data_IF_438581780708
#
_entry.id   IF_438581780708
#
_cell.length_a   1.000
_cell.length_b   1.000
_cell.length_c   1.000
_cell.angle_alpha   90.00
_cell.angle_beta   90.00
_cell.angle_gamma   90.00
#
_symmetry.space_group_name_H-M   'P 1'
#
loop_
_entity.id
_entity.type
_entity.pdbx_description
1 polymer ?
#
# COMPACT_ATOMS: atom_id res chain seq x y z
N UNK A 1 10.51 -20.99 12.34
CA UNK A 1 9.82 -19.99 11.20
C UNK A 1 7.95 -19.84 11.00
N UNK A 2 7.58 -19.17 11.26
CA UNK A 2 5.87 -19.18 10.87
C UNK A 2 5.74 -18.95 9.69
N UNK A 3 6.34 -17.80 9.01
CA UNK A 3 6.56 -16.66 8.01
C UNK A 3 7.10 -17.50 6.84
N UNK A 4 6.20 -18.61 5.88
CA UNK A 4 6.94 -19.08 4.89
C UNK A 4 8.18 -18.83 4.15
N UNK A 5 7.86 -17.25 3.87
CA UNK A 5 8.97 -16.44 3.12
C UNK A 5 9.82 -15.52 3.78
N UNK A 6 9.60 -15.68 4.81
CA UNK A 6 10.97 -14.87 5.44
C UNK A 6 10.37 -13.05 5.44
N UNK A 7 9.23 -13.15 5.43
CA UNK A 7 8.95 -11.40 5.08
C UNK A 7 8.86 -10.56 6.39
N UNK A 8 8.71 -11.36 7.87
CA UNK A 8 8.85 -10.06 9.00
C UNK A 8 9.78 -10.32 9.54
N UNK A 9 10.26 -8.72 9.94
CA UNK A 9 11.76 -8.25 10.63
C UNK A 9 11.37 -7.60 11.90
N UNK A 10 12.05 -8.18 12.78
CA UNK A 10 11.69 -7.52 14.23
C UNK A 10 12.79 -6.34 14.14
N UNK A 11 12.32 -4.86 14.49
CA UNK A 11 13.39 -3.42 14.74
C UNK A 11 12.58 -3.14 15.79
N UNK A 12 13.60 -2.44 16.49
CA UNK A 12 13.42 -1.45 17.78
C UNK A 12 12.56 -0.64 17.66
N UNK A 13 11.84 -0.35 17.95
CA UNK A 13 10.91 0.76 18.67
C UNK A 13 12.23 2.24 19.47
N UNK A 14 11.40 3.33 19.96
CA UNK A 14 12.36 4.17 20.80
C UNK A 14 12.38 3.70 22.28
N UNK A 15 11.35 2.83 22.88
CA UNK A 15 11.23 1.94 24.02
C UNK A 15 12.71 0.81 24.33
N UNK A 16 13.20 0.95 22.76
CA UNK A 16 14.06 -0.38 22.67
C UNK A 16 12.95 -1.84 23.19
N UNK A 17 11.94 -1.85 22.39
CA UNK A 17 11.34 -3.34 22.56
C UNK A 17 10.96 -3.71 21.09
N UNK A 18 11.26 -5.03 20.68
CA UNK A 18 11.39 -5.54 19.63
C UNK A 18 9.88 -5.20 18.84
N UNK A 19 9.53 -4.94 17.88
CA UNK A 19 8.41 -4.60 17.15
C UNK A 19 8.21 -5.24 15.73
N UNK A 20 7.42 -6.11 15.04
CA UNK A 20 7.53 -6.76 14.03
C UNK A 20 7.35 -5.80 13.22
N UNK A 21 7.93 -6.29 11.46
CA UNK A 21 7.40 -4.94 10.28
C UNK A 21 7.72 -5.85 8.93
N UNK A 22 7.02 -5.56 8.36
CA UNK A 22 6.69 -6.70 6.67
C UNK A 22 7.56 -6.15 6.25
N UNK A 23 7.80 -7.06 5.06
CA UNK A 23 8.49 -6.83 3.77
C UNK A 23 7.64 -7.44 2.62
N UNK A 24 6.74 -6.22 2.30
CA UNK A 24 5.84 -6.37 1.33
C UNK A 24 6.06 -7.16 -0.26
N UNK A 25 7.59 -7.32 -0.38
CA UNK A 25 7.94 -7.64 -1.75
C UNK A 25 8.47 -9.28 -1.34
N UNK A 26 7.88 -9.63 -0.26
CA UNK A 26 8.10 -11.18 -0.15
C UNK A 26 7.36 -11.94 0.50
N UNK A 27 6.47 -11.04 1.19
CA UNK A 27 4.67 -11.20 2.12
C UNK A 27 3.86 -12.30 0.68
N UNK A 28 3.41 -12.99 1.10
CA UNK A 28 2.78 -13.66 0.13
C UNK A 28 1.52 -13.58 0.36
N UNK A 29 1.02 -13.28 1.90
CA UNK A 29 -0.25 -12.98 1.94
C UNK A 29 -1.00 -14.40 2.49
N UNK A 30 -0.16 -14.75 2.89
CA UNK A 30 -0.56 -16.64 3.79
C UNK A 30 -1.70 -16.69 4.95
N UNK A 31 -1.43 -14.96 5.37
CA UNK A 31 -1.91 -14.60 6.76
C UNK A 31 -1.64 -15.72 8.42
N UNK A 32 -0.78 -16.51 7.84
CA UNK A 32 -0.11 -17.77 9.30
C UNK A 32 0.67 -16.43 10.07
N UNK A 33 1.02 -15.28 9.96
CA UNK A 33 1.44 -14.49 11.51
C UNK A 33 0.61 -13.48 12.26
N UNK A 34 -0.59 -13.45 11.43
CA UNK A 34 -2.12 -13.26 11.91
C UNK A 34 -2.46 -13.93 13.26
N UNK A 35 -2.66 -15.73 12.55
CA UNK A 35 -3.42 -16.59 13.12
C UNK A 35 -2.82 -17.46 14.10
N UNK A 36 -1.67 -17.04 14.41
CA UNK A 36 -0.54 -17.80 15.35
C UNK A 36 0.28 -16.53 16.64
N UNK A 37 -0.92 -15.61 16.05
CA UNK A 37 -0.16 -14.57 17.08
C UNK A 37 -0.91 -14.48 18.30
N UNK A 38 -0.33 -14.86 19.66
CA UNK A 38 -1.03 -14.60 21.20
C UNK A 38 -1.71 -13.43 21.76
N UNK A 39 -1.38 -12.78 20.69
CA UNK A 39 -1.37 -11.01 21.43
C UNK A 39 -2.04 -10.35 20.04
N UNK A 40 -2.40 -10.51 19.46
CA UNK A 40 -3.29 -10.01 18.51
C UNK A 40 -2.27 -8.71 17.98
N UNK A 41 -1.14 -8.82 17.06
CA UNK A 41 -0.28 -8.09 16.82
C UNK A 41 -0.29 -7.54 15.29
N UNK A 42 -0.84 -8.44 14.68
CA UNK A 42 -1.52 -8.09 13.24
C UNK A 42 -2.98 -8.55 13.15
N UNK A 43 -3.59 -7.29 12.50
CA UNK A 43 -5.23 -7.79 11.70
C UNK A 43 -4.48 -7.24 10.04
N UNK A 44 -6.26 -8.04 9.71
CA UNK A 44 -6.39 -8.16 8.49
C UNK A 44 -7.10 -7.12 7.70
N UNK A 45 -6.70 -6.12 6.60
CA UNK A 45 -8.06 -5.56 6.21
C UNK A 45 -8.09 -6.05 4.62
N UNK A 46 -9.54 -5.25 3.96
CA UNK A 46 -9.73 -5.41 2.53
C UNK A 46 -8.83 -4.88 1.56
N UNK A 47 -8.12 -4.05 2.05
CA UNK A 47 -7.39 -3.15 1.21
C UNK A 47 -6.64 -4.05 0.20
N UNK A 48 -6.53 -3.78 -0.65
CA UNK A 48 -5.77 -5.05 -1.89
C UNK A 48 -5.01 -4.25 -3.17
N UNK A 49 -4.90 -2.94 -3.43
CA UNK A 49 -5.21 -1.97 -4.16
C UNK A 49 -3.38 -1.35 -3.71
N UNK A 50 -2.36 -1.99 -3.13
CA UNK A 50 -1.23 -1.78 -2.67
C UNK A 50 -0.37 -1.57 -3.40
N UNK A 51 -0.15 -0.38 -4.42
CA UNK A 51 1.09 -0.32 -5.38
C UNK A 51 1.83 0.29 -4.88
N UNK A 52 3.75 0.21 -5.18
CA UNK A 52 4.88 0.72 -5.36
C UNK A 52 6.15 1.15 -6.06
N UNK A 53 6.11 2.43 -6.06
CA UNK A 53 6.66 2.70 -7.42
C UNK A 53 8.16 2.04 -7.26
N UNK A 54 9.01 1.88 -6.58
CA UNK A 54 10.24 1.47 -6.14
C UNK A 54 9.81 0.86 -5.09
N UNK A 55 11.26 -0.37 -5.17
CA UNK A 55 11.41 -1.51 -4.04
C UNK A 55 11.67 -1.08 -3.11
N UNK A 56 12.50 -0.04 -2.61
CA UNK A 56 13.09 0.11 -1.22
C UNK A 56 11.27 0.62 -0.75
N UNK A 57 10.48 1.36 -1.39
CA UNK A 57 9.04 1.74 -0.55
C UNK A 57 8.10 0.16 -0.03
N UNK A 58 9.38 -1.19 -0.52
CA UNK A 58 8.14 -2.40 0.02
C UNK A 58 8.67 -2.98 1.20
N UNK A 59 10.00 -1.90 1.64
CA UNK A 59 10.53 -2.33 2.87
C UNK A 59 10.11 -1.63 4.08
N UNK A 60 8.77 -1.80 4.58
CA UNK A 60 8.32 -0.89 5.30
C UNK A 60 8.94 -0.99 6.68
N UNK A 61 9.07 0.89 7.08
CA UNK A 61 9.58 0.68 8.59
C UNK A 61 8.48 0.85 9.55
N UNK A 62 8.93 0.95 11.09
CA UNK A 62 7.51 0.90 12.17
C UNK A 62 6.96 2.06 11.95
N UNK A 63 7.28 3.17 11.58
CA UNK A 63 6.36 4.12 11.53
C UNK A 63 4.90 4.05 10.28
N UNK A 64 5.16 3.68 9.39
CA UNK A 64 4.78 3.42 8.09
C UNK A 64 3.59 2.12 8.80
N UNK A 65 4.41 0.99 9.55
CA UNK A 65 3.48 0.01 9.64
C UNK A 65 2.28 0.26 10.57
N UNK A 66 3.02 1.00 11.47
CA UNK A 66 1.77 1.22 12.28
C UNK A 66 0.65 2.59 11.79
N UNK A 67 1.30 2.90 10.93
CA UNK A 67 -0.07 3.95 10.70
C UNK A 67 -1.60 2.98 9.83
N UNK A 68 -2.93 3.81 10.15
CA UNK A 68 -4.11 3.18 9.44
C UNK A 68 -3.49 3.08 8.33
N UNK A 69 -3.95 1.92 7.50
CA UNK A 69 -4.25 1.88 5.96
C UNK A 69 -4.93 2.30 5.25
N UNK A 70 -6.03 2.67 5.92
CA UNK A 70 -7.37 3.60 5.27
C UNK A 70 -6.56 5.02 4.89
N UNK A 71 -5.76 5.89 5.84
CA UNK A 71 -5.13 6.74 5.23
C UNK A 71 -4.34 6.65 4.08
N UNK A 72 -4.02 5.48 3.75
CA UNK A 72 -3.29 5.78 2.29
C UNK A 72 -4.90 5.43 0.77
N UNK A 73 -4.87 6.70 0.88
CA UNK A 73 -5.96 7.32 -0.39
C UNK A 73 -5.33 7.62 -1.75
N UNK A 74 -4.91 6.93 -2.72
CA UNK A 74 -4.34 7.32 -3.91
C UNK A 74 -5.21 7.82 -4.74
N UNK A 75 -6.71 7.51 -4.74
CA UNK A 75 -7.49 8.75 -5.15
C UNK A 75 -7.68 9.82 -4.54
N UNK A 76 -7.39 10.35 -3.60
CA UNK A 76 -7.81 11.66 -3.04
C UNK A 76 -7.29 12.83 -3.87
N UNK A 77 -6.15 12.81 -4.45
CA UNK A 77 -5.51 13.75 -5.08
C UNK A 77 -4.94 13.04 -6.48
N UNK A 78 -5.91 12.11 -7.24
CA UNK A 78 -5.46 11.68 -8.49
C UNK A 78 -6.30 12.53 -9.24
N UNK A 79 -5.63 12.89 -9.99
CA UNK A 79 -6.14 13.21 -11.58
C UNK A 79 -7.21 12.41 -12.61
N UNK A 80 -8.35 12.70 -12.39
CA UNK A 80 -9.49 12.25 -13.17
C UNK A 80 -9.58 12.31 -14.39
N UNK A 81 -9.59 10.80 -15.18
CA UNK A 81 -9.30 11.39 -16.84
C UNK A 81 -10.54 10.49 -17.18
N UNK A 82 -11.00 11.19 -18.36
CA UNK A 82 -12.16 10.64 -18.99
C UNK A 82 -11.36 9.86 -20.53
N UNK A 83 -11.79 8.43 -21.05
CA UNK A 83 -11.94 8.10 -22.27
C UNK A 83 -12.55 9.07 -22.83
N UNK A 84 -11.77 9.02 -24.11
CA UNK A 84 -12.34 9.69 -25.58
C UNK A 84 -12.08 8.74 -26.36
N UNK A 85 -12.79 8.53 -27.54
CA UNK A 85 -12.68 7.89 -28.86
C UNK A 85 -12.11 8.84 -30.26
N UNK A 86 -11.19 8.69 -30.57
CA UNK A 86 -10.08 9.25 -31.44
C UNK A 86 -10.32 7.79 -32.54
N UNK A 87 -10.54 8.77 -33.84
CA UNK A 87 -10.96 7.16 -35.35
C UNK A 87 -9.08 7.09 -35.57
N UNK A 88 -8.66 8.60 -35.07
CA UNK A 88 -7.11 7.77 -35.49
C UNK A 88 -5.94 8.01 -34.61
N UNK A 89 -6.30 7.62 -33.22
CA UNK A 89 -5.07 7.38 -32.29
C UNK A 89 -6.32 6.43 -31.47
N UNK A 90 -6.79 6.48 -31.40
CA UNK A 90 -7.51 4.97 -30.71
C UNK A 90 -8.74 5.66 -29.28
N UNK A 91 -8.17 4.84 -27.95
CA UNK A 91 -8.43 5.63 -26.72
C UNK A 91 -7.79 6.44 -26.26
N UNK A 92 -8.01 7.64 -26.24
CA UNK A 92 -7.45 9.06 -25.68
C UNK A 92 -7.76 9.26 -24.24
N UNK A 93 -6.76 9.69 -23.42
CA UNK A 93 -7.51 10.03 -21.50
C UNK A 93 -7.57 11.89 -21.87
N UNK A 94 -7.82 12.25 -21.47
CA UNK A 94 -8.43 13.73 -21.40
C UNK A 94 -8.79 14.12 -19.92
N UNK A 95 -8.15 15.32 -19.42
CA UNK A 95 -8.51 15.06 -17.96
C UNK A 95 -10.27 15.77 -17.67
N UNK A 96 -10.62 15.35 -16.78
CA UNK A 96 -12.03 15.53 -16.72
C UNK A 96 -11.82 17.18 -15.83
N UNK A 97 -10.84 17.77 -15.05
CA UNK A 97 -10.67 18.34 -14.22
C UNK A 97 -10.39 19.88 -15.02
N UNK A 98 -10.18 20.10 -16.51
CA UNK A 98 -10.33 20.99 -16.57
C UNK A 98 -11.56 21.87 -16.55
N UNK A 99 -11.25 22.83 -15.52
CA UNK A 99 -12.25 24.15 -15.39
C UNK A 99 -11.99 24.76 -16.95
N UNK A 100 -13.32 24.35 -17.41
CA UNK A 100 -13.55 25.57 -18.76
C UNK A 100 -13.47 26.84 -18.10
N UNK A 101 -12.58 27.45 -19.42
CA UNK A 101 -11.76 28.88 -19.16
C UNK A 101 -13.10 30.18 -18.74
N UNK A 102 -12.45 30.74 -17.99
CA UNK A 102 -13.24 32.16 -17.65
C UNK A 102 -12.47 33.44 -17.77
N UNK A 103 -12.07 34.21 -18.46
CA UNK A 103 -10.92 34.97 -19.00
C UNK A 103 -10.50 34.98 -20.37
#
# INVERSE_FOLDING_TARGET
IICPSDAIRMVLNPEKKKRPVINWGRCIFCYYCVDICPVEAFDTTTIHDMAFDKYEDMLTNLEEFTKDPRERNPSKDAMRMRIKFDEKRGFVYEPTDKKNGGG
#
